data_IF_743893537530
#
_entry.id   IF_743893537530
#
_cell.length_a   1.000
_cell.length_b   1.000
_cell.length_c   1.000
_cell.angle_alpha   90.00
_cell.angle_beta   90.00
_cell.angle_gamma   90.00
#
_symmetry.space_group_name_H-M   'P 1'
#
loop_
_entity.id
_entity.type
_entity.pdbx_description
1 polymer ?
#
# COMPACT_ATOMS: atom_id res chain seq x y z
N UNK A 1 -8.74 -12.52 -15.32
CA UNK A 1 -9.79 -12.42 -14.17
C UNK A 1 -10.44 -13.51 -15.08
N UNK A 2 -11.91 -14.42 -14.00
CA UNK A 2 -12.67 -15.53 -13.92
C UNK A 2 -13.81 -14.96 -14.41
N UNK A 3 -14.47 -15.65 -15.66
CA UNK A 3 -15.44 -15.26 -16.08
C UNK A 3 -16.91 -15.68 -14.97
N UNK A 4 -17.79 -14.28 -14.13
CA UNK A 4 -18.65 -15.16 -13.73
C UNK A 4 -19.74 -16.32 -14.00
N UNK A 5 -19.92 -16.56 -15.21
CA UNK A 5 -21.09 -17.24 -15.67
C UNK A 5 -20.14 -18.74 -15.94
N UNK A 6 -19.08 -18.86 -16.75
CA UNK A 6 -18.34 -20.06 -16.99
C UNK A 6 -17.27 -20.40 -16.49
N UNK A 7 -16.71 -19.34 -15.12
CA UNK A 7 -15.22 -19.92 -14.36
C UNK A 7 -14.19 -19.93 -15.11
N UNK A 8 -14.07 -19.97 -16.88
CA UNK A 8 -12.86 -19.79 -17.56
C UNK A 8 -12.52 -18.51 -16.92
N UNK A 9 -10.14 -18.68 -17.09
CA UNK A 9 -9.55 -17.74 -16.67
C UNK A 9 -9.57 -16.88 -18.27
N UNK A 10 -9.89 -15.38 -17.93
CA UNK A 10 -9.75 -14.82 -19.38
C UNK A 10 -8.93 -13.19 -19.02
N UNK A 11 -8.30 -12.93 -20.32
CA UNK A 11 -7.80 -12.26 -20.33
C UNK A 11 -7.96 -10.78 -20.50
N UNK A 12 -7.70 -9.65 -19.86
CA UNK A 12 -8.51 -8.17 -19.30
C UNK A 12 -8.34 -7.87 -20.35
N UNK A 13 -7.95 -7.89 -21.84
CA UNK A 13 -8.11 -7.24 -22.93
C UNK A 13 -9.76 -7.77 -23.38
N UNK A 14 -10.55 -8.74 -22.90
CA UNK A 14 -11.82 -9.35 -23.24
C UNK A 14 -12.45 -8.52 -22.91
N UNK A 15 -13.51 -8.11 -23.63
CA UNK A 15 -14.51 -6.58 -23.36
C UNK A 15 -15.81 -7.81 -22.81
N UNK A 16 -15.52 -9.13 -23.76
CA UNK A 16 -16.65 -10.48 -24.24
C UNK A 16 -16.23 -11.46 -23.80
N UNK A 17 -16.46 -12.80 -22.82
CA UNK A 17 -16.07 -14.06 -22.62
C UNK A 17 -16.09 -14.89 -23.93
N UNK A 18 -15.12 -14.94 -23.94
CA UNK A 18 -15.16 -15.58 -25.93
C UNK A 18 -15.40 -17.33 -25.42
N UNK A 19 -15.67 -17.91 -24.08
CA UNK A 19 -16.87 -19.28 -23.99
C UNK A 19 -17.87 -19.24 -23.61
N UNK A 20 -18.45 -17.63 -23.45
CA UNK A 20 -19.88 -17.98 -22.88
C UNK A 20 -20.53 -17.01 -22.81
N UNK A 21 -19.71 -15.68 -23.87
CA UNK A 21 -20.20 -14.86 -24.39
C UNK A 21 -21.31 -13.40 -23.89
N UNK A 22 -20.74 -13.96 -22.23
CA UNK A 22 -20.88 -13.02 -21.59
C UNK A 22 -20.11 -11.52 -21.27
N UNK A 23 -21.08 -10.24 -21.42
CA UNK A 23 -20.23 -8.90 -21.53
C UNK A 23 -19.52 -9.33 -20.09
N UNK A 24 -18.43 -9.01 -19.86
CA UNK A 24 -17.32 -8.65 -18.91
C UNK A 24 -17.56 -7.23 -18.69
N UNK A 25 -18.00 -6.85 -17.48
CA UNK A 25 -17.89 -5.39 -17.38
C UNK A 25 -16.47 -5.23 -16.70
N UNK A 26 -15.68 -4.42 -17.20
CA UNK A 26 -14.23 -4.27 -16.60
C UNK A 26 -15.13 -3.20 -15.17
N UNK A 27 -14.46 -3.47 -14.11
CA UNK A 27 -14.49 -2.60 -13.27
C UNK A 27 -14.08 -1.14 -13.57
N UNK A 28 -15.24 -0.37 -13.11
CA UNK A 28 -15.43 0.90 -13.95
C UNK A 28 -13.80 1.85 -13.23
N UNK A 29 -12.57 2.27 -13.90
CA UNK A 29 -11.68 2.82 -12.93
C UNK A 29 -12.36 4.48 -12.84
N UNK A 30 -11.75 4.84 -11.79
CA UNK A 30 -12.00 6.27 -11.19
C UNK A 30 -12.06 7.33 -12.82
N UNK A 31 -10.87 6.72 -13.36
CA UNK A 31 -10.95 7.39 -14.81
C UNK A 31 -11.88 7.68 -15.64
N UNK A 32 -12.47 6.16 -15.66
CA UNK A 32 -13.63 5.83 -16.20
C UNK A 32 -15.21 6.78 -16.05
N UNK A 33 -15.15 6.76 -14.62
CA UNK A 33 -16.26 7.89 -13.96
C UNK A 33 -16.11 8.99 -14.18
N UNK A 34 -14.60 9.99 -14.02
CA UNK A 34 -14.18 11.13 -14.46
C UNK A 34 -14.82 11.53 -15.94
N UNK A 35 -14.44 10.75 -16.59
CA UNK A 35 -14.49 10.81 -18.24
C UNK A 35 -16.08 10.99 -18.57
N UNK A 36 -16.75 10.19 -18.04
CA UNK A 36 -18.73 9.96 -18.29
C UNK A 36 -18.85 11.01 -17.45
N UNK A 37 -18.41 11.73 -16.27
CA UNK A 37 -18.79 12.93 -15.93
C UNK A 37 -18.73 14.28 -16.75
N UNK A 38 -17.36 14.45 -17.13
CA UNK A 38 -17.46 15.51 -18.04
C UNK A 38 -17.83 15.42 -19.44
N UNK A 39 -18.11 14.35 -20.23
CA UNK A 39 -18.78 13.77 -21.25
C UNK A 39 -20.43 14.40 -20.83
N UNK A 40 -20.95 14.06 -19.75
CA UNK A 40 -22.08 14.01 -19.60
C UNK A 40 -22.65 16.07 -19.15
N UNK A 41 -21.71 16.64 -18.72
CA UNK A 41 -21.83 18.00 -17.98
C UNK A 41 -20.52 19.15 -18.49
N UNK A 42 -19.51 18.76 -19.29
CA UNK A 42 -18.36 19.61 -19.68
C UNK A 42 -17.42 19.68 -18.56
N UNK A 43 -16.35 20.22 -18.88
CA UNK A 43 -15.25 20.44 -17.75
C UNK A 43 -15.60 21.28 -16.72
N UNK A 44 -16.64 22.16 -17.13
CA UNK A 44 -17.34 23.55 -15.90
C UNK A 44 -17.77 22.68 -14.76
N UNK A 45 -17.84 21.05 -14.99
CA UNK A 45 -18.56 20.66 -13.81
C UNK A 45 -17.93 20.95 -12.41
N UNK A 46 -16.70 21.55 -12.71
CA UNK A 46 -15.78 21.60 -11.86
C UNK A 46 -15.79 23.27 -11.23
N UNK A 47 -16.64 24.01 -11.78
CA UNK A 47 -16.81 25.09 -11.36
C UNK A 47 -17.33 25.31 -10.49
N UNK A 48 -17.32 26.52 -9.37
CA UNK A 48 -18.23 26.64 -7.85
C UNK A 48 -19.58 26.59 -7.78
N UNK A 49 -20.34 27.18 -9.24
CA UNK A 49 -21.63 27.28 -9.60
C UNK A 49 -22.14 26.08 -9.77
N UNK A 50 -21.50 25.40 -10.19
CA UNK A 50 -21.53 23.62 -10.67
C UNK A 50 -21.45 22.60 -8.75
N UNK A 51 -20.89 23.29 -7.75
CA UNK A 51 -20.46 22.77 -6.76
C UNK A 51 -21.23 21.47 -5.89
N UNK A 52 -22.61 22.16 -6.42
CA UNK A 52 -23.62 21.44 -6.26
C UNK A 52 -24.07 19.62 -6.66
N UNK A 53 -24.02 20.05 -7.91
CA UNK A 53 -24.32 19.24 -9.22
C UNK A 53 -22.83 18.13 -9.31
N UNK A 54 -21.84 18.57 -8.85
CA UNK A 54 -20.57 17.96 -8.67
C UNK A 54 -20.85 16.53 -7.52
N UNK A 55 -21.50 17.51 -6.65
CA UNK A 55 -21.60 16.38 -5.44
C UNK A 55 -22.76 15.33 -5.32
N UNK A 56 -24.03 16.14 -6.42
CA UNK A 56 -24.69 14.79 -5.98
C UNK A 56 -24.13 13.90 -7.41
N UNK A 57 -23.01 14.13 -8.42
CA UNK A 57 -23.04 12.95 -9.19
C UNK A 57 -21.58 12.14 -8.31
N UNK A 58 -20.96 12.67 -7.59
CA UNK A 58 -20.02 12.41 -6.51
C UNK A 58 -21.16 11.33 -5.59
N UNK A 59 -22.15 11.59 -5.44
CA UNK A 59 -22.62 10.60 -4.16
C UNK A 59 -23.55 9.50 -5.07
N UNK A 60 -23.06 9.49 -6.07
CA UNK A 60 -23.70 7.93 -7.27
C UNK A 60 -22.68 7.33 -6.87
N UNK A 61 -21.08 7.75 -6.75
CA UNK A 61 -20.00 6.57 -7.19
C UNK A 61 -20.26 5.39 -6.37
N UNK A 62 -19.62 4.44 -6.37
CA UNK A 62 -19.65 3.22 -5.47
C UNK A 62 -18.58 3.35 -4.13
N UNK A 63 -18.65 2.55 -3.09
CA UNK A 63 -18.06 2.74 -1.86
C UNK A 63 -16.60 2.83 -1.63
N UNK A 64 -16.38 2.35 -3.09
CA UNK A 64 -14.63 2.12 -3.04
C UNK A 64 -13.95 3.32 -3.62
N UNK A 65 -14.71 4.24 -4.30
CA UNK A 65 -14.35 5.60 -4.23
C UNK A 65 -14.27 6.50 -3.12
N UNK A 66 -14.32 5.99 -2.10
CA UNK A 66 -15.05 6.90 -1.20
C UNK A 66 -13.41 7.75 -0.82
N UNK A 67 -12.06 7.45 -1.10
CA UNK A 67 -11.19 7.91 -0.72
C UNK A 67 -10.95 8.83 -2.02
N UNK A 68 -11.40 8.85 -3.09
CA UNK A 68 -11.30 9.74 -4.28
C UNK A 68 -12.38 10.89 -4.26
N UNK A 69 -13.47 10.72 -3.72
CA UNK A 69 -14.42 11.39 -3.23
C UNK A 69 -14.15 12.75 -2.14
N UNK A 70 -13.44 12.02 -1.31
CA UNK A 70 -12.37 13.41 -0.66
C UNK A 70 -11.63 13.74 -1.32
N UNK A 71 -10.37 13.48 -2.33
CA UNK A 71 -9.63 14.29 -2.77
C UNK A 71 -10.06 15.21 -3.21
N UNK A 72 -11.59 14.82 -4.39
CA UNK A 72 -11.96 15.94 -5.19
C UNK A 72 -12.44 17.34 -4.05
N UNK A 73 -13.16 16.80 -3.14
CA UNK A 73 -13.64 17.36 -2.46
C UNK A 73 -12.65 18.37 -1.40
N UNK A 74 -11.50 17.88 -1.42
CA UNK A 74 -9.50 18.53 -0.95
C UNK A 74 -9.53 19.67 -1.70
N UNK A 75 -9.51 19.31 -2.98
CA UNK A 75 -9.34 19.82 -4.26
C UNK A 75 -10.35 21.39 -4.32
N UNK A 76 -11.92 21.16 -4.55
CA UNK A 76 -12.53 22.34 -4.63
C UNK A 76 -12.53 23.29 -3.59
N UNK A 77 -12.10 22.82 -2.11
CA UNK A 77 -11.85 24.10 -1.47
C UNK A 77 -11.00 25.11 -1.72
N UNK A 78 -9.84 24.90 -2.57
CA UNK A 78 -8.84 25.79 -3.21
C UNK A 78 -9.32 26.12 -4.55
N UNK A 79 -10.19 25.91 -4.79
CA UNK A 79 -10.90 26.43 -6.28
C UNK A 79 -9.98 25.83 -7.19
N UNK A 80 -8.97 24.26 -7.29
CA UNK A 80 -8.12 24.10 -7.77
C UNK A 80 -8.69 23.35 -9.13
N UNK A 81 -9.35 22.71 -9.22
CA UNK A 81 -10.34 22.19 -10.32
C UNK A 81 -10.81 23.15 -11.25
N UNK A 82 -11.66 24.42 -10.58
CA UNK A 82 -11.83 25.38 -11.54
C UNK A 82 -10.26 26.03 -11.95
N UNK A 83 -9.68 26.75 -11.59
CA UNK A 83 -8.42 26.95 -11.96
C UNK A 83 -7.94 26.32 -13.16
N UNK A 84 -7.35 25.01 -12.97
CA UNK A 84 -7.28 23.94 -13.84
C UNK A 84 -7.98 24.11 -15.17
N UNK A 85 -9.52 24.41 -15.16
CA UNK A 85 -10.30 24.33 -16.39
C UNK A 85 -10.41 25.60 -16.99
N UNK A 86 -10.25 26.64 -15.81
CA UNK A 86 -9.79 28.37 -16.56
C UNK A 86 -8.98 28.15 -17.64
N UNK A 87 -7.19 27.52 -16.99
CA UNK A 87 -6.18 27.58 -17.61
C UNK A 87 -6.03 26.95 -18.55
N UNK A 88 -7.09 26.15 -19.19
CA UNK A 88 -7.06 25.15 -20.67
C UNK A 88 -7.52 26.42 -21.96
N UNK A 89 -7.64 27.58 -21.85
CA UNK A 89 -7.70 28.79 -22.60
C UNK A 89 -6.40 29.47 -22.93
N UNK A 90 -5.49 29.31 -21.53
CA UNK A 90 -4.24 30.25 -21.49
C UNK A 90 -3.24 29.59 -21.98
N UNK A 91 -2.41 30.34 -22.30
CA UNK A 91 -1.02 29.93 -23.05
C UNK A 91 -0.24 29.23 -21.92
N UNK A 92 0.58 28.13 -22.66
CA UNK A 92 1.07 27.38 -22.05
C UNK A 92 2.56 27.58 -20.55
N UNK A 93 2.98 28.64 -20.71
CA UNK A 93 3.43 29.54 -19.65
C UNK A 93 2.38 29.60 -17.93
N UNK A 94 1.37 30.43 -18.65
CA UNK A 94 0.75 30.31 -17.98
C UNK A 94 -0.17 29.55 -16.93
N UNK A 95 -0.40 28.13 -17.98
CA UNK A 95 -0.46 26.91 -17.48
C UNK A 95 0.29 25.80 -16.85
N UNK A 96 1.76 26.53 -16.70
CA UNK A 96 2.83 25.75 -15.72
C UNK A 96 2.65 26.49 -14.52
N UNK A 97 2.17 28.44 -14.31
CA UNK A 97 2.31 28.68 -13.51
C UNK A 97 1.28 28.16 -12.46
N UNK A 98 -0.07 28.25 -12.94
CA UNK A 98 -1.39 27.48 -12.02
C UNK A 98 -1.12 26.11 -11.70
N UNK A 99 -0.27 25.20 -12.26
CA UNK A 99 -0.12 24.13 -11.96
C UNK A 99 1.20 23.86 -10.55
N UNK A 100 2.35 24.82 -11.01
CA UNK A 100 2.62 25.53 -9.74
C UNK A 100 1.89 25.86 -8.71
N UNK A 101 1.27 26.48 -8.63
CA UNK A 101 0.63 27.03 -7.86
C UNK A 101 -0.31 26.26 -6.84
N UNK A 102 -1.06 25.26 -7.79
CA UNK A 102 -1.89 24.18 -7.07
C UNK A 102 -0.99 23.18 -6.36
N UNK A 103 0.33 22.79 -7.01
CA UNK A 103 1.36 21.91 -6.30
C UNK A 103 1.68 22.74 -4.71
N UNK A 104 2.05 23.62 -4.88
CA UNK A 104 2.51 24.68 -3.14
C UNK A 104 1.69 25.17 -2.94
N UNK A 105 0.25 25.19 -3.23
CA UNK A 105 -0.92 25.36 -2.34
C UNK A 105 -1.10 23.54 -1.47
N UNK A 106 -1.04 23.04 -2.00
CA UNK A 106 -1.29 21.47 -1.81
C UNK A 106 0.08 20.97 -0.25
N UNK A 107 1.06 21.22 -1.03
CA UNK A 107 2.50 21.23 -0.30
C UNK A 107 2.33 21.87 0.54
N UNK A 108 2.58 23.28 0.37
CA UNK A 108 2.78 24.21 1.77
C UNK A 108 1.50 24.72 2.61
N UNK A 109 0.39 24.56 2.04
CA UNK A 109 -1.01 24.78 2.77
C UNK A 109 -1.42 23.76 3.61
N UNK A 110 -1.28 22.42 2.84
CA UNK A 110 -1.60 21.08 3.54
C UNK A 110 -1.09 20.21 3.75
N UNK A 111 0.19 20.87 3.63
CA UNK A 111 1.52 19.74 4.12
C UNK A 111 1.37 17.92 3.60
N UNK A 112 0.59 17.88 2.24
CA UNK A 112 0.65 16.88 1.06
C UNK A 112 1.96 16.65 0.95
N UNK A 113 2.74 15.31 0.30
CA UNK A 113 3.78 14.55 0.50
C UNK A 113 3.87 15.50 -1.27
N UNK A 114 5.04 15.84 -1.62
CA UNK A 114 4.66 16.37 -3.29
C UNK A 114 4.16 15.46 -4.77
N UNK A 115 4.60 14.59 -4.47
CA UNK A 115 4.13 12.98 -4.98
C UNK A 115 2.91 12.97 -5.09
N UNK A 116 2.00 12.89 -3.56
CA UNK A 116 0.65 12.74 -3.70
C UNK A 116 0.36 13.97 -3.95
N UNK A 117 0.77 15.30 -3.56
CA UNK A 117 0.31 16.53 -4.37
C UNK A 117 -0.03 16.13 -5.72
N UNK A 118 1.16 16.03 -6.39
CA UNK A 118 1.55 15.67 -8.09
C UNK A 118 -0.26 14.39 -8.14
N UNK A 119 -0.04 13.52 -7.94
CA UNK A 119 -1.17 12.39 -8.17
C UNK A 119 -2.59 13.30 -7.97
N UNK A 120 -3.17 13.93 -6.94
CA UNK A 120 -3.97 14.27 -6.53
C UNK A 120 -4.29 15.54 -7.68
N UNK A 121 -3.67 16.40 -8.19
CA UNK A 121 -3.86 17.29 -9.65
C UNK A 121 -3.89 16.52 -11.23
N UNK A 122 -3.05 15.56 -11.23
CA UNK A 122 -2.89 14.35 -12.08
C UNK A 122 -4.61 13.97 -12.49
N UNK A 123 -4.92 13.83 -10.83
CA UNK A 123 -6.62 13.02 -11.23
C UNK A 123 -7.46 13.94 -12.07
N UNK A 124 -7.52 15.25 -11.67
CA UNK A 124 -8.57 16.43 -12.60
C UNK A 124 -8.03 16.80 -14.13
N UNK A 125 -6.63 17.53 -13.68
CA UNK A 125 -6.08 17.72 -15.21
C UNK A 125 -5.99 16.65 -16.16
N UNK A 126 -5.39 15.68 -16.16
CA UNK A 126 -6.13 14.14 -16.73
C UNK A 126 -7.67 14.24 -17.03
N UNK A 127 -8.45 14.40 -16.56
CA UNK A 127 -10.03 14.48 -17.00
C UNK A 127 -10.46 14.88 -17.55
N UNK A 128 -9.55 16.50 -17.73
CA UNK A 128 -10.15 17.77 -18.48
C UNK A 128 -9.31 17.79 -19.42
N UNK A 129 -8.28 16.87 -20.14
CA UNK A 129 -7.04 17.27 -20.97
C UNK A 129 -6.13 17.92 -20.62
N UNK A 130 -6.06 18.58 -19.41
CA UNK A 130 -4.93 19.45 -19.49
C UNK A 130 -3.48 18.71 -19.62
N UNK A 131 -2.51 19.16 -20.27
CA UNK A 131 -1.87 18.78 -20.51
C UNK A 131 -0.71 20.30 -20.44
N UNK A 132 0.69 19.77 -20.06
CA UNK A 132 2.13 20.59 -20.08
C UNK A 132 2.72 19.71 -20.19
N UNK A 133 3.85 19.52 -21.31
CA UNK A 133 5.38 19.43 -21.81
C UNK A 133 5.90 18.10 -20.79
N UNK A 134 5.10 17.09 -20.53
CA UNK A 134 5.14 15.80 -20.20
C UNK A 134 5.22 15.77 -18.71
N UNK A 135 5.09 16.94 -17.87
CA UNK A 135 4.65 17.41 -16.68
C UNK A 135 3.54 17.12 -16.07
N UNK A 136 2.30 16.50 -16.70
CA UNK A 136 0.53 16.18 -16.62
C UNK A 136 0.92 14.68 -17.42
N UNK A 137 0.98 13.27 -16.95
CA UNK A 137 1.44 12.83 -17.23
C UNK A 137 -0.48 12.56 -17.90
N UNK A 138 -1.13 11.96 -18.96
CA UNK A 138 -2.35 11.27 -19.51
C UNK A 138 -2.76 10.82 -18.44
N UNK A 139 -4.57 10.49 -17.98
CA UNK A 139 -4.88 9.97 -17.53
C UNK A 139 -4.93 8.64 -17.58
N UNK A 140 -4.46 8.06 -18.82
CA UNK A 140 -4.06 6.37 -19.33
C UNK A 140 -2.93 6.30 -18.85
N UNK A 141 -1.81 7.16 -18.68
CA UNK A 141 -0.34 7.12 -18.43
C UNK A 141 -0.55 7.17 -16.23
N UNK A 142 -1.29 7.75 -15.95
CA UNK A 142 -1.52 8.18 -14.71
C UNK A 142 -2.09 6.82 -14.32
N UNK A 143 -2.72 6.36 -14.39
CA UNK A 143 -3.54 4.78 -14.11
C UNK A 143 -2.61 3.84 -14.61
N UNK A 144 -1.74 3.66 -15.70
CA UNK A 144 -0.83 3.24 -16.07
C UNK A 144 0.56 2.61 -15.21
N UNK A 145 1.08 4.34 -15.00
CA UNK A 145 2.37 4.19 -14.75
C UNK A 145 2.26 4.59 -12.82
N UNK A 146 0.93 5.14 -11.90
CA UNK A 146 1.19 4.46 -10.79
C UNK A 146 1.57 3.59 -10.30
N UNK A 147 1.31 2.26 -10.63
CA UNK A 147 1.25 1.36 -10.53
C UNK A 147 2.61 0.20 -11.02
N UNK A 148 3.34 1.31 -11.59
CA UNK A 148 5.04 1.11 -11.85
C UNK A 148 5.63 1.47 -10.96
N UNK A 149 5.49 2.63 -10.39
CA UNK A 149 7.14 3.18 -9.60
C UNK A 149 6.78 3.14 -8.30
N UNK A 150 5.82 2.60 -7.81
CA UNK A 150 5.92 2.41 -6.40
C UNK A 150 5.31 0.84 -5.88
N UNK A 151 5.73 -0.05 -7.18
CA UNK A 151 5.78 -1.30 -6.75
C UNK A 151 6.95 -1.95 -7.46
N UNK A 152 7.03 -3.33 -6.84
CA UNK A 152 8.12 -4.22 -6.93
C UNK A 152 7.43 -5.48 -7.72
N UNK A 153 7.77 -5.93 -8.71
CA UNK A 153 7.23 -7.51 -9.01
C UNK A 153 8.44 -8.93 -8.62
N UNK A 154 8.25 -9.64 -8.08
CA UNK A 154 9.18 -10.31 -7.49
C UNK A 154 9.33 -11.24 -9.37
N UNK A 155 10.29 -11.18 -9.43
CA UNK A 155 10.45 -12.19 -10.86
C UNK A 155 10.81 -13.61 -10.51
N UNK A 156 10.66 -14.16 -9.29
CA UNK A 156 10.62 -15.23 -8.69
C UNK A 156 9.15 -15.88 -8.85
N UNK A 157 8.64 -15.03 -8.82
CA UNK A 157 6.96 -15.90 -8.90
C UNK A 157 6.09 -14.51 -9.22
N UNK A 158 6.29 -13.54 -10.16
CA UNK A 158 5.27 -12.55 -10.39
C UNK A 158 4.71 -12.37 -9.97
N UNK A 159 4.72 -12.33 -8.46
CA UNK A 159 4.12 -11.57 -6.93
C UNK A 159 4.35 -9.62 -6.96
N UNK A 160 3.29 -9.23 -7.23
CA UNK A 160 3.82 -7.45 -7.18
C UNK A 160 2.81 -7.06 -5.78
N UNK A 161 4.37 -6.40 -5.44
CA UNK A 161 4.18 -6.01 -4.15
C UNK A 161 3.97 -4.62 -4.24
N UNK A 162 3.31 -3.35 -3.20
CA UNK A 162 3.20 -1.97 -3.30
C UNK A 162 4.42 -1.79 -2.69
N UNK A 163 5.22 -0.69 -2.64
CA UNK A 163 6.79 0.05 -2.03
C UNK A 163 5.87 1.17 -1.46
N UNK A 164 6.39 1.55 -0.58
CA UNK A 164 6.46 2.88 0.13
C UNK A 164 7.60 3.02 0.71
N UNK A 165 7.98 4.93 0.65
CA UNK A 165 9.13 5.25 1.07
C UNK A 165 8.58 6.10 2.26
N UNK A 166 9.30 5.52 3.67
CA UNK A 166 9.25 6.04 4.41
C UNK A 166 10.27 6.68 5.06
N UNK A 167 10.91 8.15 5.76
CA UNK A 167 12.14 8.48 5.90
C UNK A 167 13.09 8.47 4.82
N UNK A 168 14.23 7.97 4.56
CA UNK A 168 15.41 7.52 3.73
C UNK A 168 15.23 5.85 3.51
N UNK A 169 14.00 4.98 4.18
CA UNK A 169 13.88 3.51 3.44
C UNK A 169 12.65 3.53 3.28
N UNK A 170 12.62 2.11 1.89
CA UNK A 170 11.94 1.98 0.86
C UNK A 170 11.60 0.49 1.28
N UNK A 171 10.31 0.22 1.57
CA UNK A 171 9.65 -0.73 2.56
C UNK A 171 8.88 -1.48 1.46
N UNK A 172 8.37 -2.63 1.53
CA UNK A 172 6.90 -3.44 0.96
C UNK A 172 5.92 -2.98 1.91
N UNK A 173 4.86 -2.59 1.12
CA UNK A 173 3.38 -2.36 2.25
C UNK A 173 3.22 -3.64 2.44
N UNK A 174 2.86 -4.84 1.23
CA UNK A 174 2.61 -6.12 2.01
C UNK A 174 3.60 -6.63 2.13
N UNK A 175 3.15 -8.22 3.38
CA UNK A 175 3.62 -8.44 3.72
C UNK A 175 4.55 -9.90 2.35
N UNK A 176 5.67 -9.96 2.46
CA UNK A 176 6.13 -11.55 1.69
C UNK A 176 5.25 -12.50 1.32
N UNK A 177 4.67 -12.98 0.51
CA UNK A 177 4.12 -14.40 -0.14
C UNK A 177 4.72 -15.60 -0.91
N UNK A 178 6.37 -15.22 -0.58
CA UNK A 178 7.47 -16.45 -1.65
C UNK A 178 7.03 -17.45 -1.04
N UNK A 179 6.33 -18.54 -1.79
CA UNK A 179 6.26 -19.89 -1.32
C UNK A 179 7.47 -20.51 -1.23
N UNK A 180 7.93 -21.13 -0.27
CA UNK A 180 9.01 -21.90 0.05
C UNK A 180 9.30 -22.78 1.00
N UNK A 181 10.40 -23.87 1.45
CA UNK A 181 10.89 -24.82 2.59
C UNK A 181 10.85 -23.53 3.57
N UNK A 182 9.79 -23.51 4.96
CA UNK A 182 9.49 -23.10 6.14
C UNK A 182 8.71 -22.01 5.46
N UNK A 183 8.42 -22.00 5.01
CA UNK A 183 7.16 -21.32 4.55
C UNK A 183 5.34 -21.35 5.00
N UNK A 184 4.26 -20.78 5.85
CA UNK A 184 3.27 -21.23 5.81
C UNK A 184 2.09 -20.26 5.62
N UNK A 185 1.28 -21.00 5.23
CA UNK A 185 -0.27 -20.12 5.15
C UNK A 185 -0.98 -20.31 6.47
N UNK A 186 -1.30 -19.06 7.31
CA UNK A 186 -1.86 -18.50 8.18
C UNK A 186 -3.51 -19.80 7.93
N UNK A 187 -3.11 -21.14 8.92
CA UNK A 187 -4.28 -22.34 9.32
C UNK A 187 -4.40 -22.82 7.82
N UNK A 188 -3.10 -22.98 7.04
CA UNK A 188 -2.89 -23.97 5.76
C UNK A 188 -3.75 -23.63 4.87
N UNK A 189 -4.99 -22.28 4.66
CA UNK A 189 -5.50 -21.62 3.93
C UNK A 189 -4.81 -21.16 2.70
N UNK A 190 -4.87 -21.08 1.40
CA UNK A 190 -4.50 -20.44 0.53
C UNK A 190 -4.39 -18.45 0.39
N UNK A 191 -6.21 -18.57 0.47
CA UNK A 191 -6.96 -17.30 0.88
C UNK A 191 -6.12 -16.50 1.78
N UNK A 192 -5.81 -17.15 2.80
CA UNK A 192 -4.85 -16.17 3.75
C UNK A 192 -3.66 -16.03 3.46
N UNK A 193 -3.14 -16.40 2.83
CA UNK A 193 -1.62 -15.60 2.24
C UNK A 193 -1.81 -15.06 1.11
N UNK A 194 -2.72 -15.01 0.39
CA UNK A 194 -3.42 -13.77 -0.29
C UNK A 194 -3.87 -12.74 -0.05
N UNK A 195 -4.13 -12.88 1.62
CA UNK A 195 -4.75 -11.37 1.81
C UNK A 195 -3.80 -11.11 3.20
N UNK A 196 -2.62 -11.98 3.98
CA UNK A 196 -1.94 -11.51 5.03
C UNK A 196 -0.58 -11.78 4.47
N UNK A 197 -0.39 -12.39 3.09
CA UNK A 197 1.57 -13.29 3.04
C UNK A 197 1.57 -14.23 3.75
N UNK A 198 2.78 -14.72 3.67
CA UNK A 198 2.96 -16.24 4.27
C UNK A 198 3.46 -15.72 5.86
N UNK A 199 3.89 -16.74 6.40
CA UNK A 199 4.55 -17.23 7.69
C UNK A 199 5.59 -17.57 7.43
N UNK A 200 6.87 -17.54 7.70
CA UNK A 200 8.30 -18.02 7.61
C UNK A 200 8.66 -18.25 8.85
N UNK A 201 9.55 -19.23 9.00
CA UNK A 201 10.68 -19.63 10.07
C UNK A 201 11.57 -18.91 9.46
N UNK A 202 12.80 -17.78 10.93
CA UNK A 202 13.36 -17.26 10.73
C UNK A 202 14.67 -17.69 10.04
N UNK A 203 14.90 -19.13 9.90
CA UNK A 203 15.64 -19.71 8.24
C UNK A 203 15.62 -19.29 7.02
N UNK A 204 14.08 -19.62 6.91
CA UNK A 204 13.32 -19.30 6.02
C UNK A 204 13.28 -17.69 5.64
N UNK A 205 13.16 -17.06 6.46
CA UNK A 205 12.87 -15.67 6.51
C UNK A 205 13.78 -14.73 6.26
N UNK A 206 15.34 -15.27 6.47
CA UNK A 206 16.48 -14.31 5.91
C UNK A 206 17.10 -14.96 4.35
N UNK A 207 16.16 -16.17 3.53
CA UNK A 207 16.98 -16.35 2.31
C UNK A 207 15.64 -16.00 1.47
N UNK A 208 14.24 -15.56 2.06
CA UNK A 208 12.90 -15.49 1.66
C UNK A 208 12.87 -14.02 0.58
N UNK A 209 13.62 -13.32 1.13
CA UNK A 209 13.64 -11.37 0.28
C UNK A 209 14.07 -12.18 -1.06
N UNK A 210 13.56 -11.46 -1.79
CA UNK A 210 14.20 -11.36 -3.59
C UNK A 210 15.50 -10.45 -3.63
N UNK A 211 15.92 -10.54 -4.65
CA UNK A 211 17.21 -10.04 -5.29
C UNK A 211 16.93 -8.04 -4.99
N UNK A 212 17.83 -7.30 -4.72
CA UNK A 212 17.81 -5.99 -4.60
C UNK A 212 16.72 -5.67 -3.02
N UNK A 213 16.52 -6.88 -1.99
CA UNK A 213 15.40 -6.51 -1.12
C UNK A 213 16.24 -7.57 0.31
N UNK A 214 16.08 -7.06 1.28
CA UNK A 214 16.58 -7.80 2.48
C UNK A 214 15.51 -8.02 3.67
N UNK A 215 15.61 -8.95 4.85
CA UNK A 215 15.14 -8.85 6.16
C UNK A 215 15.41 -7.84 6.87
N UNK A 216 14.74 -6.59 7.37
CA UNK A 216 15.29 -5.49 8.09
C UNK A 216 16.08 -5.97 9.21
N UNK A 217 17.33 -5.34 9.71
CA UNK A 217 17.43 -5.19 11.23
C UNK A 217 17.01 -4.42 11.89
N UNK A 218 17.65 -4.87 13.46
CA UNK A 218 16.75 -3.88 14.70
C UNK A 218 16.96 -2.32 14.10
N UNK A 219 18.02 -2.15 13.68
CA UNK A 219 18.83 -0.54 13.68
C UNK A 219 17.65 -0.04 12.28
N UNK A 220 17.02 -0.35 11.41
CA UNK A 220 16.57 -0.30 10.70
C UNK A 220 14.96 0.11 10.64
N UNK A 221 14.35 -0.95 11.79
CA UNK A 221 12.81 -0.83 12.16
C UNK A 221 13.36 0.26 13.80
N UNK A 222 14.37 0.13 14.16
CA UNK A 222 14.38 1.69 14.74
C UNK A 222 14.21 2.73 13.94
N UNK A 223 14.86 2.98 13.04
CA UNK A 223 14.72 4.22 11.88
C UNK A 223 13.40 4.51 11.68
N UNK A 224 12.56 3.17 11.41
CA UNK A 224 11.15 3.41 10.78
C UNK A 224 10.11 4.07 12.16
N UNK A 225 10.62 3.08 13.42
CA UNK A 225 9.81 4.01 14.52
C UNK A 225 10.06 5.29 14.91
N UNK A 226 11.36 5.55 14.95
CA UNK A 226 12.00 7.30 14.92
C UNK A 226 11.24 8.01 14.15
N UNK A 227 11.11 7.86 12.51
CA UNK A 227 10.21 8.70 11.66
C UNK A 227 9.19 8.82 11.94
N UNK A 228 8.08 7.75 12.26
CA UNK A 228 7.00 7.71 13.00
C UNK A 228 6.67 8.03 13.74
N UNK A 229 7.26 8.78 14.83
CA UNK A 229 7.33 9.63 15.93
C UNK A 229 7.15 8.70 17.55
N UNK A 230 7.68 8.09 16.72
CA UNK A 230 8.36 6.60 18.11
C UNK A 230 7.80 5.43 18.49
N UNK A 231 8.55 4.43 19.09
CA UNK A 231 7.60 3.25 19.37
C UNK A 231 6.20 3.24 20.50
N UNK A 232 5.72 4.32 20.71
CA UNK A 232 4.41 4.42 21.49
C UNK A 232 3.81 4.88 20.79
N UNK A 233 3.84 5.09 19.36
CA UNK A 233 2.57 5.35 18.95
C UNK A 233 2.89 4.94 17.23
N UNK A 234 3.90 4.08 16.89
CA UNK A 234 4.37 3.42 15.57
C UNK A 234 3.28 3.03 15.51
N UNK A 235 2.44 1.79 16.30
CA UNK A 235 1.38 0.88 15.91
C UNK A 235 0.17 1.77 15.22
N UNK A 236 0.02 2.53 15.87
CA UNK A 236 -1.31 3.91 15.49
C UNK A 236 -0.69 4.02 14.22
N UNK A 237 0.19 4.50 13.52
CA UNK A 237 0.69 5.21 12.52
C UNK A 237 1.03 4.18 12.01
N UNK A 238 1.27 3.09 11.66
CA UNK A 238 1.51 1.93 10.90
C UNK A 238 0.67 0.91 10.73
N UNK A 239 -0.37 0.42 11.87
CA UNK A 239 -1.05 -0.84 11.37
C UNK A 239 -2.38 0.09 9.99
N UNK A 240 -2.58 -1.04 9.34
CA UNK A 240 -4.01 -1.33 8.63
C UNK A 240 -5.10 -0.85 9.04
N UNK A 241 -5.88 0.55 8.18
CA UNK A 241 -6.96 0.61 8.47
C UNK A 241 -7.86 -0.36 8.99
N UNK A 242 -7.89 -1.26 8.55
CA UNK A 242 -9.11 -2.71 8.12
C UNK A 242 -7.63 -3.86 8.75
N UNK A 243 -9.00 -4.83 9.25
CA UNK A 243 -8.30 -6.15 9.89
C UNK A 243 -8.37 -6.66 11.17
N UNK A 244 -8.19 -5.25 11.98
CA UNK A 244 -7.63 -5.17 13.23
C UNK A 244 -8.84 -5.56 14.34
N UNK A 245 -8.83 -6.67 15.02
CA UNK A 245 -10.76 -6.97 16.13
C UNK A 245 -10.25 -5.84 17.28
N UNK A 246 -11.59 -5.71 17.58
CA UNK A 246 -12.42 -4.92 18.61
C UNK A 246 -11.70 -3.54 18.38
N UNK A 247 -11.90 -2.87 17.34
CA UNK A 247 -11.45 -1.78 16.80
C UNK A 247 -10.51 -1.35 16.76
N UNK A 248 -9.39 -2.33 16.97
CA UNK A 248 -7.70 -1.99 17.31
C UNK A 248 -6.85 -1.90 15.36
N UNK A 249 -7.92 -0.85 15.09
CA UNK A 249 -7.00 -0.77 13.41
C UNK A 249 -6.12 0.66 13.72
N UNK A 250 -5.21 0.31 12.87
CA UNK A 250 -4.46 2.27 12.53
C UNK A 250 -5.15 3.03 11.80
N UNK A 251 -4.41 3.89 12.03
CA UNK A 251 -4.83 5.29 10.63
C UNK A 251 -3.73 4.92 9.31
N UNK A 252 -2.77 4.28 9.38
CA UNK A 252 -1.98 3.44 8.18
C UNK A 252 -1.46 4.98 7.73
N UNK A 253 -1.11 5.75 8.18
CA UNK A 253 -0.67 7.43 7.68
C UNK A 253 0.79 7.38 6.62
N UNK A 254 1.20 6.40 6.50
CA UNK A 254 2.19 6.30 5.90
C UNK A 254 2.43 5.05 4.71
N UNK A 255 0.92 4.42 4.67
CA UNK A 255 0.87 3.16 3.65
C UNK A 255 1.58 2.59 4.14
N UNK A 256 2.25 1.68 5.32
CA UNK A 256 2.96 0.61 5.32
C UNK A 256 2.00 -0.10 5.51
N UNK A 257 0.58 -0.17 5.65
CA UNK A 257 -0.13 -1.54 5.93
C UNK A 257 0.14 -2.73 6.95
N UNK A 258 0.48 -2.41 8.09
CA UNK A 258 0.60 -3.44 9.19
C UNK A 258 -0.60 -4.50 9.11
N UNK A 259 -1.02 -5.76 8.71
CA UNK A 259 -1.96 -6.72 8.63
C UNK A 259 -1.96 -7.53 9.67
N UNK A 260 -2.63 -8.08 10.48
CA UNK A 260 -2.69 -8.84 11.92
C UNK A 260 -2.96 -10.27 11.44
N UNK A 261 -1.98 -10.93 10.65
CA UNK A 261 -1.58 -12.19 10.23
C UNK A 261 -1.23 -13.07 11.10
N UNK A 262 -1.25 -13.12 12.48
CA UNK A 262 -0.98 -13.71 13.37
C UNK A 262 0.45 -14.47 13.40
N UNK A 263 0.46 -15.57 13.76
CA UNK A 263 1.59 -16.44 14.05
C UNK A 263 1.41 -18.17 13.72
N UNK A 264 2.79 -18.90 13.62
CA UNK A 264 2.49 -20.43 13.60
C UNK A 264 3.69 -20.48 14.25
N UNK A 265 3.38 -21.38 15.52
CA UNK A 265 4.21 -22.36 16.78
C UNK A 265 5.32 -23.22 16.52
N UNK A 266 3.81 -24.22 15.98
CA UNK A 266 4.14 -25.34 15.27
C UNK A 266 3.60 -25.26 14.10
N UNK A 267 3.94 -26.79 13.28
CA UNK A 267 3.30 -26.65 12.04
C UNK A 267 1.83 -27.22 12.20
N UNK A 268 1.16 -27.08 12.73
CA UNK A 268 -0.14 -27.03 13.18
C UNK A 268 -1.39 -26.27 14.36
N UNK A 269 -0.23 -25.28 14.91
CA UNK A 269 -0.61 -24.24 15.75
C UNK A 269 -0.73 -23.01 14.81
N UNK A 270 -1.40 -22.52 14.84
CA UNK A 270 -1.56 -20.99 14.48
C UNK A 270 -2.70 -19.91 15.70
N UNK A 271 -2.46 -18.92 15.82
CA UNK A 271 -2.60 -18.08 16.48
C UNK A 271 -2.75 -16.81 16.11
N UNK A 272 -3.69 -16.13 17.06
CA UNK A 272 -3.65 -14.34 16.69
C UNK A 272 -4.21 -13.61 15.92
N UNK A 273 -4.15 -14.47 14.65
CA UNK A 273 -4.97 -13.50 13.45
C UNK A 273 -6.27 -12.94 13.75
N UNK A 274 -5.56 -11.43 13.35
CA UNK A 274 -6.76 -10.51 13.44
C UNK A 274 -6.44 -9.61 14.91
N UNK A 275 -5.78 -10.15 15.50
CA UNK A 275 -5.05 -9.57 16.92
C UNK A 275 -3.51 -9.35 17.20
N UNK A 276 -2.90 -9.94 16.32
CA UNK A 276 -1.24 -9.64 16.69
C UNK A 276 -0.75 -9.66 15.48
N UNK A 277 0.40 -8.99 15.00
CA UNK A 277 1.20 -8.73 13.89
C UNK A 277 2.98 -8.87 14.13
N UNK A 278 3.13 -9.91 14.03
CA UNK A 278 4.59 -10.24 13.97
C UNK A 278 5.21 -10.58 12.80
N UNK A 279 6.64 -9.38 12.78
CA UNK A 279 7.93 -9.45 11.62
C UNK A 279 9.02 -9.80 11.79
N UNK A 280 9.60 -10.76 11.49
CA UNK A 280 11.27 -11.26 11.82
C UNK A 280 12.02 -9.80 11.98
N UNK A 281 13.33 -10.23 12.68
CA UNK A 281 14.54 -8.90 12.30
C UNK A 281 15.73 -10.09 11.82
N UNK A 282 16.40 -9.81 10.68
CA UNK A 282 17.78 -10.50 10.38
C UNK A 282 19.10 -9.80 11.83
N UNK A 283 18.70 -9.50 12.87
CA UNK A 283 19.31 -9.84 13.80
C UNK A 283 19.03 -10.70 14.50
N UNK A 284 20.15 -11.92 14.94
CA UNK A 284 20.23 -12.89 16.09
C UNK A 284 19.62 -12.26 17.32
N UNK A 285 18.98 -12.86 18.55
CA UNK A 285 19.57 -13.03 19.67
C UNK A 285 20.73 -13.51 20.16
N UNK A 286 21.90 -13.16 20.24
CA UNK A 286 22.64 -14.23 21.37
C UNK A 286 22.93 -13.07 22.83
N UNK A 287 23.00 -14.12 23.64
CA UNK A 287 23.84 -14.20 24.78
C UNK A 287 25.11 -14.51 24.59
N UNK A 288 26.20 -13.41 24.70
CA UNK A 288 27.56 -13.43 24.65
C UNK A 288 28.07 -14.81 23.94
N UNK A 289 28.80 -15.75 23.35
CA UNK A 289 29.19 -16.52 23.06
C UNK A 289 30.64 -17.37 23.72
N UNK A 290 30.86 -16.24 24.98
CA UNK A 290 31.91 -16.46 25.35
C UNK A 290 31.67 -16.83 27.12
N UNK A 291 30.89 -17.13 27.53
CA UNK A 291 30.46 -18.16 28.73
C UNK A 291 29.60 -18.90 28.40
N UNK A 292 29.79 -20.33 28.19
CA UNK A 292 29.41 -21.08 29.19
C UNK A 292 30.15 -22.22 28.52
N UNK A 293 31.00 -22.91 29.01
CA UNK A 293 31.76 -24.58 28.84
C UNK A 293 30.55 -25.53 29.69
N UNK A 294 29.26 -25.78 28.73
CA UNK A 294 28.37 -26.97 28.92
C UNK A 294 27.98 -27.49 27.94
N UNK A 295 28.24 -28.83 28.00
CA UNK A 295 27.35 -30.01 26.56
C UNK A 295 26.74 -30.48 26.42
N UNK A 296 25.13 -29.13 27.02
CA UNK A 296 24.01 -29.04 26.54
C UNK A 296 23.69 -28.96 25.28
N UNK A 297 24.17 -28.91 24.08
CA UNK A 297 23.31 -28.88 22.88
C UNK A 297 21.85 -28.75 22.83
N UNK A 298 21.03 -27.66 23.36
CA UNK A 298 19.88 -27.70 23.78
C UNK A 298 19.48 -26.16 23.30
N UNK A 299 19.46 -25.25 22.31
CA UNK A 299 18.75 -26.38 20.66
C UNK A 299 17.10 -25.06 20.55
N UNK A 300 17.42 -23.73 21.21
CA UNK A 300 16.43 -23.23 20.47
C UNK A 300 17.56 -21.79 20.53
N UNK A 301 17.72 -21.21 19.19
CA UNK A 301 18.52 -20.15 18.91
C UNK A 301 16.64 -19.29 18.67
N UNK A 302 17.22 -18.09 19.11
CA UNK A 302 16.31 -16.90 19.72
C UNK A 302 16.33 -15.83 18.50
N UNK A 303 15.56 -15.27 17.69
CA UNK A 303 15.80 -14.00 16.97
C UNK A 303 14.74 -13.06 17.00
N UNK A 304 15.15 -11.82 16.95
CA UNK A 304 14.45 -10.14 17.52
C UNK A 304 13.22 -10.09 16.26
N UNK A 305 12.30 -9.83 16.82
CA UNK A 305 11.09 -9.65 16.23
C UNK A 305 10.57 -8.68 16.11
N UNK A 306 9.49 -7.93 15.65
CA UNK A 306 8.47 -6.66 16.12
C UNK A 306 7.50 -7.34 16.11
N UNK A 307 6.24 -6.46 17.17
CA UNK A 307 4.97 -7.27 17.30
C UNK A 307 4.32 -5.78 17.46
N UNK A 308 3.42 -5.99 16.99
CA UNK A 308 1.92 -4.94 16.78
C UNK A 308 0.77 -5.35 17.64
N UNK A 309 0.34 -5.33 18.51
CA UNK A 309 -1.30 -5.67 18.80
C UNK A 309 -2.16 -4.70 18.55
N UNK A 310 -3.70 -5.17 18.83
CA UNK A 310 -4.98 -4.58 18.54
C UNK A 310 -5.26 -3.78 19.55
N UNK A 311 -4.73 -3.99 20.79
CA UNK A 311 -5.14 -2.94 22.05
C UNK A 311 -3.91 -2.17 22.39
N UNK A 312 -2.89 -2.02 21.33
CA UNK A 312 -1.82 -1.08 21.74
C UNK A 312 -1.34 -0.36 20.23
N UNK A 313 -0.97 1.22 20.94
CA UNK A 313 -0.85 2.17 19.87
C UNK A 313 0.64 2.33 19.66
N UNK A 314 1.53 1.46 20.13
CA UNK A 314 2.90 1.34 20.25
C UNK A 314 3.19 0.19 19.10
N UNK A 315 4.60 -0.31 18.96
CA UNK A 315 4.89 -0.96 18.15
C UNK A 315 6.15 -1.61 19.61
N UNK A 316 6.40 -2.86 19.46
CA UNK A 316 7.14 -3.69 20.43
C UNK A 316 8.60 -4.14 19.96
N UNK A 317 9.79 -4.45 20.40
CA UNK A 317 10.67 -5.04 20.26
C UNK A 317 10.58 -6.46 21.09
N UNK A 318 10.73 -7.63 20.56
CA UNK A 318 10.72 -8.82 21.43
C UNK A 318 11.57 -9.65 20.63
N UNK A 319 12.08 -11.02 22.05
CA UNK A 319 13.07 -12.08 20.74
C UNK A 319 12.32 -13.54 20.86
N UNK A 320 12.46 -14.50 20.14
CA UNK A 320 11.40 -15.33 19.86
C UNK A 320 11.81 -16.38 19.03
N UNK A 321 11.43 -17.53 19.23
CA UNK A 321 12.21 -19.19 18.83
C UNK A 321 11.96 -18.64 17.26
N UNK A 322 13.24 -19.29 16.68
CA UNK A 322 13.73 -19.07 15.55
C UNK A 322 12.93 -19.90 14.38
N UNK A 323 12.15 -21.11 15.10
CA UNK A 323 11.21 -22.40 14.93
C UNK A 323 9.68 -21.61 14.98
N UNK A 324 9.61 -20.42 14.91
CA UNK A 324 8.11 -19.92 15.22
C UNK A 324 8.08 -19.41 13.45
N UNK A 325 6.71 -19.15 13.44
CA UNK A 325 6.67 -18.99 11.62
C UNK A 325 6.03 -17.32 11.98
N UNK A 326 6.49 -16.15 11.44
CA UNK A 326 6.25 -14.59 11.27
C UNK A 326 6.24 -14.15 9.99
N UNK A 327 5.57 -12.90 9.63
CA UNK A 327 5.34 -12.32 8.81
C UNK A 327 6.92 -11.48 8.37
N UNK A 328 7.72 -11.62 7.35
CA UNK A 328 8.51 -11.01 6.88
C UNK A 328 8.13 -9.52 5.65
N UNK A 329 8.68 -8.33 5.96
CA UNK A 329 8.49 -7.04 5.32
C UNK A 329 9.54 -6.58 5.00
N UNK A 330 9.98 -7.07 3.63
CA UNK A 330 11.64 -6.25 3.06
C UNK A 330 11.56 -4.84 2.93
N UNK A 331 13.15 -4.48 3.04
CA UNK A 331 13.23 -3.24 2.90
C UNK A 331 14.15 -3.62 1.71
N UNK A 332 14.34 -2.39 0.83
CA UNK A 332 15.15 -2.44 -0.36
C UNK A 332 16.72 -2.07 0.21
N UNK A 333 17.62 -2.83 -0.79
CA UNK A 333 18.90 -2.64 -0.51
C UNK A 333 19.51 -1.25 -0.81
N UNK A 334 20.18 -0.52 0.53
CA UNK A 334 20.64 1.03 0.05
C UNK A 334 21.80 0.89 -1.40
N UNK A 335 21.89 1.75 -2.24
CA UNK A 335 22.68 1.29 -3.54
C UNK A 335 24.42 2.35 -2.91
#
# INVERSE_FOLDING_TARGET
MKCKQCGEELNEKWTVCPFCGLEISKEQSLGDILLKMIEENGPEIFEEENAGLLKNQMDQWPESFSDDRDVIKLLQIKHIPEQLVKALEMPSEKQAQVLQYATSTLTDKFGINGNMAQKMLALVAGSIGFQINDQVPSIVSIFANADSENTFTDPRDDQVYRTVKIGDQVWMAENLNYAMSGSYCYEKNKENAEKYGRLYIWEAAQKAPPPGWHLPSNEEWNQLFEYVGGTEVAGNQLKSKNGWKDDGNGIDRHGFSVLPAGQVISSDTYLNCGIEAKFWSSTVYGRDKATFWSSAVYGSEYAYSRIFNNNNDGAMADYNSINNGYSVRCIKDSE
#
